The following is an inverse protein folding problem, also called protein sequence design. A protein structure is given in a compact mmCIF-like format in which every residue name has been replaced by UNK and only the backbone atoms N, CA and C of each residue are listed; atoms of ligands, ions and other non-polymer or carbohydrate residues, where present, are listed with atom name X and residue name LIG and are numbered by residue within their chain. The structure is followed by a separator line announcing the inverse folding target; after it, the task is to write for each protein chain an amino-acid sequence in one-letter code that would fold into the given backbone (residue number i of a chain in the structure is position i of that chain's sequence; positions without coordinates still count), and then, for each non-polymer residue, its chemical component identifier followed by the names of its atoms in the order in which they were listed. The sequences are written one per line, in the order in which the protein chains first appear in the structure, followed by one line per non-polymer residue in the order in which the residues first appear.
data_IF_009806212503
#
_entry.id   IF_009806212503
#
_cell.length_a   1.000
_cell.length_b   1.000
_cell.length_c   1.000
_cell.angle_alpha   90.00
_cell.angle_beta   90.00
_cell.angle_gamma   90.00
#
_symmetry.space_group_name_H-M   'P 1'
#
loop_
_entity.id
_entity.type
_entity.pdbx_description
1 polymer ?
#
# COMPACT_ATOMS: atom_id res chain seq x y z
N UNK A 1 20.87 -0.44 20.17
CA UNK A 1 19.88 0.30 18.74
C UNK A 1 18.24 -0.05 19.61
N UNK A 2 17.97 1.38 19.07
CA UNK A 2 16.70 1.23 20.12
C UNK A 2 15.12 0.67 19.23
N UNK A 3 14.89 -0.26 19.69
CA UNK A 3 13.77 -1.22 18.96
C UNK A 3 12.96 -0.01 18.98
N UNK A 4 12.12 0.45 17.77
CA UNK A 4 11.41 1.12 16.66
C UNK A 4 9.75 0.15 17.54
N UNK A 5 8.92 0.14 17.92
CA UNK A 5 7.86 -0.71 18.18
C UNK A 5 6.80 0.32 18.78
N UNK A 6 5.22 0.20 18.46
CA UNK A 6 4.00 1.00 18.42
C UNK A 6 4.39 2.29 18.04
N UNK A 7 3.79 3.55 19.01
CA UNK A 7 3.86 4.39 18.85
C UNK A 7 5.30 4.97 18.08
N UNK A 8 6.77 5.08 18.44
CA UNK A 8 7.69 4.95 17.73
C UNK A 8 7.70 4.66 16.16
N UNK A 9 7.26 3.30 15.92
CA UNK A 9 7.50 2.95 14.75
C UNK A 9 6.82 3.54 13.80
N UNK A 10 5.35 3.88 14.13
CA UNK A 10 4.22 4.87 13.94
C UNK A 10 4.48 6.20 13.22
N UNK A 11 5.25 7.15 14.34
CA UNK A 11 6.10 7.87 13.95
C UNK A 11 6.95 8.25 12.64
N UNK A 12 7.70 7.43 13.01
CA UNK A 12 8.90 7.22 11.94
C UNK A 12 8.39 6.50 10.54
N UNK A 13 7.45 6.29 10.46
CA UNK A 13 6.88 5.81 8.88
C UNK A 13 6.01 7.28 8.60
N UNK A 14 5.12 7.82 9.28
CA UNK A 14 4.63 8.92 8.98
C UNK A 14 5.55 10.06 8.61
N UNK A 15 6.37 9.94 9.21
CA UNK A 15 7.79 11.32 9.02
C UNK A 15 8.64 10.69 7.78
N UNK A 16 8.89 9.89 7.63
CA UNK A 16 9.78 9.19 6.46
C UNK A 16 8.77 9.59 5.07
N UNK A 17 7.44 9.13 5.36
CA UNK A 17 6.55 9.05 4.22
C UNK A 17 5.98 10.59 3.70
N UNK A 18 6.39 11.27 4.57
CA UNK A 18 6.19 13.30 4.13
C UNK A 18 7.39 13.76 3.53
N UNK A 19 8.56 13.04 3.86
CA UNK A 19 9.94 13.42 3.08
C UNK A 19 9.55 12.75 2.22
N UNK A 20 9.36 12.03 1.58
CA UNK A 20 9.50 11.08 0.46
C UNK A 20 8.00 10.82 0.21
N UNK A 21 7.25 12.25 -0.44
CA UNK A 21 6.17 12.39 -1.50
C UNK A 21 6.29 11.12 -2.38
N UNK A 22 5.22 10.44 -2.83
CA UNK A 22 4.71 9.42 -4.14
C UNK A 22 5.59 10.97 -5.12
N UNK A 23 6.21 10.07 -6.10
CA UNK A 23 6.63 10.55 -7.67
C UNK A 23 5.85 10.33 -8.92
N UNK A 24 4.86 9.15 -8.24
CA UNK A 24 4.27 8.41 -9.85
C UNK A 24 2.90 8.36 -8.96
N UNK A 25 1.88 8.34 -9.86
CA UNK A 25 0.42 7.77 -9.78
C UNK A 25 0.40 6.34 -10.19
N UNK A 26 -0.24 5.42 -9.27
CA UNK A 26 -0.39 4.23 -9.45
C UNK A 26 -1.49 3.30 -9.22
N UNK A 27 -1.79 2.95 -10.73
CA UNK A 27 -2.89 2.54 -10.48
C UNK A 27 -3.37 1.00 -11.10
N UNK A 28 -3.70 -0.47 -10.80
CA UNK A 28 -3.99 -1.37 -10.94
C UNK A 28 -5.11 -1.98 -11.85
N UNK A 29 -4.71 -2.60 -12.51
CA UNK A 29 -5.92 -3.08 -13.57
C UNK A 29 -6.02 -4.99 -13.73
N UNK A 30 -6.94 -5.32 -12.92
CA UNK A 30 -7.13 -6.41 -12.34
C UNK A 30 -8.22 -7.18 -13.66
N UNK A 31 -7.32 -7.81 -14.65
CA UNK A 31 -8.25 -8.41 -15.76
C UNK A 31 -7.90 -10.36 -15.07
N UNK A 32 -9.42 -10.38 -15.66
CA UNK A 32 -9.76 -11.77 -15.18
C UNK A 32 -9.25 -12.54 -14.06
N UNK A 33 -9.18 -11.47 -12.74
CA UNK A 33 -8.90 -12.54 -11.34
C UNK A 33 -9.73 -13.90 -11.14
N UNK A 34 -9.26 -15.05 -10.88
CA UNK A 34 -10.18 -15.76 -10.43
C UNK A 34 -9.90 -15.58 -8.74
N UNK A 35 -11.14 -16.16 -8.01
CA UNK A 35 -11.38 -16.37 -7.14
C UNK A 35 -11.82 -15.22 -5.97
N UNK A 36 -12.51 -15.10 -5.40
CA UNK A 36 -12.31 -13.86 -4.23
C UNK A 36 -11.54 -13.12 -3.69
N UNK A 37 -10.84 -14.37 -3.13
CA UNK A 37 -9.67 -14.56 -2.37
C UNK A 37 -8.58 -13.76 -2.12
N UNK A 38 -8.32 -14.02 -4.39
CA UNK A 38 -7.16 -12.83 -4.70
C UNK A 38 -7.02 -11.59 -4.46
N UNK A 39 -8.46 -11.23 -5.09
CA UNK A 39 -8.98 -9.46 -5.10
C UNK A 39 -8.81 -9.08 -3.56
N UNK A 40 -9.23 -9.84 -2.61
CA UNK A 40 -8.41 -9.59 -1.18
C UNK A 40 -7.33 -9.03 -0.56
N UNK A 41 -6.16 -9.77 -1.34
CA UNK A 41 -5.19 -9.75 -1.56
C UNK A 41 -4.35 -8.63 -1.73
N UNK A 42 -5.06 -8.73 -3.11
CA UNK A 42 -4.53 -8.13 -4.04
C UNK A 42 -4.71 -5.95 -3.38
N UNK A 43 -6.08 -6.12 -2.96
CA UNK A 43 -6.31 -4.68 -1.75
C UNK A 43 -5.13 -4.61 -0.71
N UNK A 44 -4.02 -5.65 0.03
CA UNK A 44 -3.75 -5.64 1.07
C UNK A 44 -2.67 -4.88 -0.03
N UNK A 45 -2.27 -5.44 -1.02
CA UNK A 45 -0.28 -5.25 -1.73
C UNK A 45 -0.78 -3.65 -2.14
N UNK A 46 -2.23 -3.47 -2.53
CA UNK A 46 -2.26 -2.36 -3.04
C UNK A 46 -2.05 -0.68 -1.98
N UNK A 47 -2.93 -1.26 -0.52
CA UNK A 47 -2.59 -0.68 0.25
C UNK A 47 -1.09 0.08 0.84
N UNK A 48 -0.29 -1.25 0.64
CA UNK A 48 1.41 -1.25 0.94
C UNK A 48 1.81 -0.50 0.08
N UNK A 49 1.37 -0.14 -1.49
CA UNK A 49 2.16 0.40 -2.20
C UNK A 49 1.52 1.67 -2.79
N UNK A 50 0.69 2.06 -1.85
CA UNK A 50 -0.52 3.39 -2.34
C UNK A 50 -0.97 3.47 -3.41
N UNK A 51 -1.39 2.50 -4.39
CA UNK A 51 -2.36 2.54 -5.21
C UNK A 51 -3.46 3.43 -5.19
N UNK A 52 -3.73 4.19 -6.34
CA UNK A 52 -4.46 5.28 -5.93
C UNK A 52 -6.19 4.51 -6.63
N UNK A 53 -6.12 3.89 -7.64
CA UNK A 53 -6.74 3.35 -8.11
C UNK A 53 -6.86 1.43 -8.67
N UNK A 54 -7.95 1.02 -8.39
CA UNK A 54 -7.74 -0.55 -8.83
C UNK A 54 -9.20 -0.70 -10.04
N UNK A 55 -8.96 -1.07 -10.84
CA UNK A 55 -9.97 -1.39 -11.63
C UNK A 55 -10.22 -3.34 -12.51
N UNK A 56 -11.42 -3.84 -11.77
CA UNK A 56 -11.46 -5.09 -11.85
C UNK A 56 -12.34 -5.35 -13.42
N UNK A 57 -11.64 -6.40 -13.82
CA UNK A 57 -12.04 -5.97 -15.51
C UNK A 57 -12.43 -7.90 -15.84
#
# INVERSE_FOLDING_TARGET
MKQLRGTPLKRFLRDWRRAHPPTHDLALVLQSVQYPVNVGSLFRVADAVRVSKMFLC
#
